data_IF_899466079822
#
_entry.id   IF_899466079822
#
_cell.length_a   1.000
_cell.length_b   1.000
_cell.length_c   1.000
_cell.angle_alpha   90.00
_cell.angle_beta   90.00
_cell.angle_gamma   90.00
#
_symmetry.space_group_name_H-M   'P 1'
#
loop_
_entity.id
_entity.type
_entity.pdbx_description
1 polymer ?
#
# COMPACT_ATOMS: atom_id res chain seq x y z
N UNK A 1 -18.17 3.22 16.59
CA UNK A 1 -17.28 4.19 17.13
C UNK A 1 -16.26 4.28 16.07
N UNK A 2 -16.04 5.19 15.45
CA UNK A 2 -14.81 5.06 14.61
C UNK A 2 -13.60 4.85 14.84
N UNK A 3 -12.48 3.84 15.21
CA UNK A 3 -11.00 3.90 16.07
C UNK A 3 -10.57 4.22 14.56
N UNK A 4 -9.73 5.43 15.02
CA UNK A 4 -8.71 5.58 14.55
C UNK A 4 -7.03 5.32 14.26
N UNK A 5 -7.07 4.19 15.57
CA UNK A 5 -6.06 3.94 16.08
C UNK A 5 -5.73 2.72 14.83
N UNK A 6 -6.52 2.07 14.54
CA UNK A 6 -7.00 0.68 13.83
C UNK A 6 -6.67 1.03 12.41
N UNK A 7 -7.05 2.08 12.02
CA UNK A 7 -6.86 2.40 10.72
C UNK A 7 -5.54 3.28 10.53
N UNK A 8 -4.66 3.76 11.49
CA UNK A 8 -3.55 4.07 11.22
C UNK A 8 -2.18 2.35 11.08
N UNK A 9 -2.51 1.91 12.04
CA UNK A 9 -1.87 0.50 11.97
C UNK A 9 -1.71 0.04 10.63
N UNK A 10 -3.27 0.32 10.05
CA UNK A 10 -2.91 -0.02 8.12
C UNK A 10 -2.01 0.75 7.49
N UNK A 11 -1.34 1.44 7.70
CA UNK A 11 -0.44 2.05 7.12
C UNK A 11 0.79 2.53 7.87
N UNK A 12 2.03 1.19 7.50
CA UNK A 12 2.63 0.99 7.99
C UNK A 12 4.12 2.80 8.30
N UNK A 13 4.10 3.33 6.95
CA UNK A 13 4.54 4.51 6.85
C UNK A 13 4.58 5.40 8.55
N UNK A 14 3.15 5.20 8.75
CA UNK A 14 2.68 6.32 9.63
C UNK A 14 3.05 6.02 11.04
N UNK A 15 4.25 4.92 10.96
CA UNK A 15 4.80 5.00 12.55
C UNK A 15 6.24 4.87 12.63
N UNK A 16 6.69 5.59 11.01
CA UNK A 16 7.87 5.74 10.85
C UNK A 16 8.75 7.87 11.28
N UNK A 17 9.70 7.43 12.03
CA UNK A 17 10.78 8.75 12.41
C UNK A 17 11.13 9.28 11.17
N UNK A 18 10.91 10.81 11.01
CA UNK A 18 11.46 11.50 10.22
C UNK A 18 12.24 13.03 11.01
N UNK A 19 14.00 12.80 10.75
CA UNK A 19 14.71 13.65 11.88
C UNK A 19 14.37 13.89 12.70
N UNK A 20 14.24 12.47 13.46
CA UNK A 20 14.47 12.36 14.75
C UNK A 20 12.76 12.60 15.66
N UNK A 21 11.94 12.66 14.96
CA UNK A 21 10.67 12.93 15.03
C UNK A 21 9.58 12.22 14.35
N UNK A 22 8.25 11.87 14.95
CA UNK A 22 7.30 10.93 15.06
C UNK A 22 6.97 11.43 13.41
N UNK A 23 6.93 10.95 11.92
CA UNK A 23 5.79 11.37 10.90
C UNK A 23 4.53 11.68 11.01
N UNK A 24 4.45 13.26 10.77
CA UNK A 24 3.16 13.97 10.29
C UNK A 24 3.21 14.77 9.04
N UNK A 25 2.06 13.63 8.68
CA UNK A 25 2.08 13.70 6.72
C UNK A 25 0.68 14.44 6.47
N UNK A 26 0.89 15.62 6.10
CA UNK A 26 0.06 16.95 5.78
C UNK A 26 -0.16 16.90 4.19
N UNK A 27 0.88 16.20 3.45
CA UNK A 27 0.77 16.61 1.89
C UNK A 27 -0.19 15.38 1.32
N UNK A 28 -1.34 15.05 1.57
CA UNK A 28 -2.33 13.99 1.32
C UNK A 28 -2.97 14.96 0.07
N UNK A 29 -2.99 15.71 -0.62
CA UNK A 29 -3.21 16.31 -1.80
C UNK A 29 -2.24 16.21 -3.00
N UNK A 30 -0.93 16.38 -3.04
CA UNK A 30 -0.17 15.81 -3.53
C UNK A 30 0.02 14.02 -4.06
N UNK A 31 0.13 13.40 -3.01
CA UNK A 31 -0.11 12.19 -2.53
C UNK A 31 -0.40 11.27 -1.61
N UNK A 32 -1.11 10.12 -1.43
CA UNK A 32 -1.44 9.30 -0.28
C UNK A 32 -0.87 8.55 0.35
N UNK A 33 -0.36 8.26 1.32
CA UNK A 33 0.29 6.70 1.57
C UNK A 33 -0.71 5.49 1.51
N UNK A 34 0.13 4.42 1.46
CA UNK A 34 -1.04 3.15 0.89
C UNK A 34 -0.83 2.48 2.06
N UNK A 35 -2.05 1.64 2.51
CA UNK A 35 -1.96 0.72 3.63
C UNK A 35 -2.07 -0.91 2.86
N UNK A 36 -1.62 -1.44 4.10
CA UNK A 36 -1.15 -2.99 3.79
C UNK A 36 -1.37 -3.58 2.89
N UNK A 37 -2.87 -3.65 2.57
CA UNK A 37 -3.61 -4.46 1.75
C UNK A 37 -3.29 -3.93 0.29
N UNK A 38 -3.46 -2.91 -0.08
CA UNK A 38 -2.85 -2.52 -1.36
C UNK A 38 -1.28 -3.09 -1.44
N UNK A 39 -0.50 -2.68 -0.87
CA UNK A 39 1.15 -3.29 -0.74
C UNK A 39 0.93 -5.01 -0.98
N UNK A 40 -0.21 -5.54 -0.23
CA UNK A 40 -0.17 -7.26 -0.33
C UNK A 40 -0.74 -7.41 -1.77
N UNK A 41 -1.61 -6.72 -2.32
CA UNK A 41 -1.92 -6.88 -3.27
C UNK A 41 -1.18 -6.68 -4.78
N UNK A 42 -0.41 -5.83 -4.49
CA UNK A 42 0.49 -5.76 -5.44
C UNK A 42 1.82 -6.54 -5.73
N UNK A 43 2.08 -7.04 -4.59
CA UNK A 43 2.81 -7.61 -3.97
C UNK A 43 2.97 -8.98 -4.62
N UNK A 44 1.57 -9.40 -4.67
CA UNK A 44 0.69 -10.98 -4.95
C UNK A 44 0.77 -10.73 -6.49
N UNK A 45 0.45 -9.85 -7.01
CA UNK A 45 0.45 -9.51 -8.43
C UNK A 45 1.98 -9.88 -9.00
N UNK A 46 3.10 -8.89 -8.65
CA UNK A 46 3.89 -9.45 -9.02
C UNK A 46 4.60 -10.72 -8.76
N UNK A 47 4.48 -10.89 -7.79
CA UNK A 47 5.08 -12.63 -7.17
C UNK A 47 4.22 -13.71 -7.65
N UNK A 48 3.24 -13.46 -8.10
CA UNK A 48 2.21 -15.09 -8.58
C UNK A 48 1.54 -15.03 -9.76
N UNK A 49 1.36 -13.52 -10.08
CA UNK A 49 0.15 -13.74 -10.85
C UNK A 49 1.12 -12.48 -12.88
N UNK A 50 1.98 -11.86 -12.17
CA UNK A 50 2.39 -11.06 -13.16
C UNK A 50 2.19 -11.53 -14.53
N UNK A 51 1.72 -10.96 -15.30
CA UNK A 51 2.05 -11.14 -16.75
C UNK A 51 1.10 -10.26 -17.76
N UNK A 52 1.31 -10.21 -19.07
CA UNK A 52 0.43 -9.60 -19.80
C UNK A 52 -0.97 -9.24 -20.34
N UNK A 53 -1.73 -8.57 -19.89
CA UNK A 53 -3.17 -8.09 -19.70
C UNK A 53 -3.88 -8.84 -21.02
N UNK A 54 -2.84 -8.90 -22.12
CA UNK A 54 -3.94 -9.34 -23.50
C UNK A 54 -3.63 -10.45 -23.63
N UNK A 55 -5.20 -11.30 -23.90
CA UNK A 55 -5.77 -12.60 -23.68
C UNK A 55 -4.30 -13.24 -24.91
N UNK A 56 -3.27 -13.93 -24.08
CA UNK A 56 -2.50 -14.98 -24.74
C UNK A 56 -3.06 -16.61 -24.41
N UNK A 57 -3.05 -17.44 -25.05
CA UNK A 57 -3.42 -18.84 -24.78
C UNK A 57 -2.93 -19.39 -23.52
N UNK A 58 -2.14 -18.68 -22.45
CA UNK A 58 -1.79 -19.68 -21.65
C UNK A 58 -2.38 -19.31 -20.27
N UNK A 59 -2.43 -19.95 -19.36
CA UNK A 59 -2.86 -19.67 -17.90
C UNK A 59 -2.91 -18.35 -17.26
N UNK A 60 -1.96 -17.72 -17.34
CA UNK A 60 -1.54 -16.01 -17.04
C UNK A 60 -1.15 -15.06 -17.95
N UNK A 61 -2.37 -15.32 -19.48
CA UNK A 61 -2.30 -14.12 -20.35
C UNK A 61 -3.56 -13.91 -20.70
#
# INVERSE_FOLDING_TARGET
MYDINKVREDFPILSRTVYGKPLVYFDNGATTQKPLCVLDAMREEYLNVNANVHRGVHWMS
#
